data_IF_157078049530
#
_entry.id   IF_157078049530
#
_cell.length_a   1.000
_cell.length_b   1.000
_cell.length_c   1.000
_cell.angle_alpha   90.00
_cell.angle_beta   90.00
_cell.angle_gamma   90.00
#
_symmetry.space_group_name_H-M   'P 1'
#
loop_
_entity.id
_entity.type
_entity.pdbx_description
1 polymer ?
#
# COMPACT_ATOMS: atom_id res chain seq x y z
N UNK A 1 -33.07 31.41 1.00
CA UNK A 1 -32.23 30.10 1.85
C UNK A 1 -31.64 29.19 1.61
N UNK A 2 -30.31 28.95 1.29
CA UNK A 2 -29.59 27.60 0.40
C UNK A 2 -29.11 26.81 1.78
N UNK A 3 -29.57 25.88 2.06
CA UNK A 3 -29.24 25.43 3.35
C UNK A 3 -28.36 24.34 2.61
N UNK A 4 -27.30 25.02 3.18
CA UNK A 4 -25.65 23.98 2.77
C UNK A 4 -25.80 23.19 3.68
N UNK A 5 -26.16 21.77 3.20
CA UNK A 5 -25.42 20.28 4.21
C UNK A 5 -24.34 20.23 4.08
N UNK A 6 -23.49 20.62 5.34
CA UNK A 6 -22.18 19.96 5.53
C UNK A 6 -22.40 19.08 6.24
N UNK A 7 -21.74 17.88 5.39
CA UNK A 7 -21.80 16.54 5.71
C UNK A 7 -20.49 16.66 6.53
N UNK A 8 -20.40 16.43 7.65
CA UNK A 8 -19.20 16.26 8.29
C UNK A 8 -18.86 15.08 7.94
N UNK A 9 -17.44 14.80 7.45
CA UNK A 9 -16.74 13.61 7.39
C UNK A 9 -16.52 12.96 8.64
N UNK A 10 -17.22 12.05 9.19
CA UNK A 10 -17.15 11.34 10.57
C UNK A 10 -15.12 11.20 10.35
N UNK A 11 -14.30 11.23 10.74
CA UNK A 11 -13.27 10.88 10.90
C UNK A 11 -12.92 9.86 11.61
N UNK A 12 -12.29 9.13 10.60
CA UNK A 12 -12.34 7.58 10.63
C UNK A 12 -11.14 7.82 12.51
N UNK A 13 -11.20 6.91 13.14
CA UNK A 13 -10.24 6.60 13.95
C UNK A 13 -8.80 5.65 13.59
N UNK A 14 -7.90 6.62 13.98
CA UNK A 14 -6.45 5.74 13.60
C UNK A 14 -6.77 4.37 14.17
N UNK A 15 -6.22 3.83 12.85
CA UNK A 15 -5.87 1.84 12.98
C UNK A 15 -4.51 2.20 13.07
N UNK A 16 -4.08 0.75 14.05
CA UNK A 16 -2.89 0.36 14.88
C UNK A 16 -3.12 -1.60 14.70
N UNK A 17 -2.20 -2.24 14.01
CA UNK A 17 -2.34 -3.33 13.74
C UNK A 17 -1.81 -3.70 12.31
N UNK A 18 -2.15 -5.21 12.07
CA UNK A 18 -1.28 -5.74 10.96
C UNK A 18 -1.96 -6.75 10.26
N UNK A 19 -1.68 -5.74 8.75
CA UNK A 19 -2.29 -6.48 7.08
C UNK A 19 -1.71 -7.65 6.99
N UNK A 20 -1.88 -8.45 6.03
CA UNK A 20 -1.10 -9.08 4.87
C UNK A 20 -2.42 -9.59 3.87
N UNK A 21 -1.13 -9.04 3.00
CA UNK A 21 -1.86 -9.51 1.82
C UNK A 21 -1.11 -10.13 1.14
N UNK A 22 -2.13 -11.73 0.24
CA UNK A 22 -1.11 -12.03 -0.65
C UNK A 22 -1.47 -11.69 -1.97
N UNK A 23 -0.72 -11.64 -3.07
CA UNK A 23 -0.18 -10.95 -4.04
C UNK A 23 0.08 -12.09 -5.24
N UNK A 24 -1.05 -12.44 -6.58
CA UNK A 24 -0.77 -13.23 -7.61
C UNK A 24 -0.95 -12.35 -8.55
N UNK A 25 -0.06 -12.90 -9.48
CA UNK A 25 -0.03 -12.59 -11.34
C UNK A 25 -1.39 -13.26 -11.66
N UNK A 26 -2.67 -12.47 -12.08
CA UNK A 26 -3.90 -12.69 -13.25
C UNK A 26 -3.54 -12.46 -14.02
N UNK A 27 -2.82 -11.81 -14.62
CA UNK A 27 -2.69 -11.21 -16.55
C UNK A 27 -1.30 -11.50 -16.78
N UNK A 28 -0.74 -12.13 -17.63
CA UNK A 28 -0.92 -13.65 -17.43
C UNK A 28 -1.02 -14.52 -16.52
N UNK A 29 -1.88 -15.31 -16.01
CA UNK A 29 -2.37 -15.84 -15.32
C UNK A 29 -0.96 -16.76 -14.48
N UNK A 30 -0.60 -16.84 -13.44
CA UNK A 30 0.78 -17.13 -12.49
C UNK A 30 0.32 -18.38 -11.46
N UNK A 31 1.27 -19.10 -11.00
CA UNK A 31 0.74 -19.66 -9.90
C UNK A 31 1.46 -18.91 -8.54
N UNK A 32 2.64 -18.56 -9.21
CA UNK A 32 3.96 -17.67 -8.08
C UNK A 32 2.66 -17.09 -7.38
N UNK A 33 3.31 -17.19 -6.01
CA UNK A 33 2.43 -15.78 -5.04
C UNK A 33 3.53 -15.30 -3.92
N UNK A 34 3.05 -13.74 -3.87
CA UNK A 34 4.37 -12.94 -3.25
C UNK A 34 3.46 -12.39 -1.70
N UNK A 35 4.21 -11.75 -0.83
CA UNK A 35 3.01 -11.28 0.34
C UNK A 35 3.65 -10.40 0.89
N UNK A 36 2.36 -9.66 0.76
CA UNK A 36 2.93 -7.83 1.46
C UNK A 36 1.86 -7.79 2.71
N UNK A 37 2.88 -7.53 3.80
CA UNK A 37 3.16 -7.22 5.39
C UNK A 37 2.95 -6.09 5.34
N UNK A 38 2.18 -5.18 6.49
CA UNK A 38 1.75 -3.79 6.62
C UNK A 38 1.32 -4.00 8.06
N UNK A 39 2.27 -3.36 8.72
CA UNK A 39 2.54 -2.58 10.30
C UNK A 39 1.67 -1.07 9.79
N UNK A 40 0.59 -1.14 10.82
CA UNK A 40 0.22 0.51 11.17
C UNK A 40 0.01 0.43 12.33
N UNK A 41 0.52 2.08 12.82
CA UNK A 41 0.03 2.40 14.25
C UNK A 41 -0.09 3.71 13.99
N UNK A 42 -0.98 4.59 13.88
CA UNK A 42 -1.18 6.13 14.20
C UNK A 42 -1.25 6.80 13.05
N UNK A 43 -0.37 6.89 12.72
CA UNK A 43 0.60 7.95 11.24
C UNK A 43 1.53 7.18 10.77
N UNK A 44 1.93 5.92 11.51
CA UNK A 44 3.22 5.28 10.64
C UNK A 44 2.31 4.27 10.30
N UNK A 45 3.44 3.85 9.16
CA UNK A 45 3.25 2.47 8.31
C UNK A 45 4.49 2.02 8.21
N UNK A 46 4.65 0.56 8.24
CA UNK A 46 5.98 -0.03 7.22
C UNK A 46 5.02 -1.35 6.79
N UNK A 47 5.83 -1.32 5.26
CA UNK A 47 5.21 -2.01 4.31
C UNK A 47 6.15 -3.30 3.95
N UNK A 48 5.89 -4.38 4.10
CA UNK A 48 7.41 -5.63 3.94
C UNK A 48 6.78 -6.22 2.77
N UNK A 49 7.80 -5.88 1.25
CA UNK A 49 6.85 -6.66 0.21
C UNK A 49 7.66 -7.86 0.31
N UNK A 50 7.46 -8.90 0.00
CA UNK A 50 8.39 -10.31 -0.46
C UNK A 50 8.05 -10.74 -1.68
N UNK A 51 8.93 -10.46 -2.81
CA UNK A 51 9.22 -10.53 -3.73
C UNK A 51 10.55 -11.90 -4.25
N UNK A 52 10.07 -12.98 -5.05
CA UNK A 52 10.45 -13.84 -5.65
C UNK A 52 12.10 -13.47 -6.06
N UNK A 53 11.59 -12.25 -6.71
CA UNK A 53 12.70 -11.60 -7.71
C UNK A 53 13.74 -10.65 -7.49
N UNK A 54 13.13 -9.66 -6.28
CA UNK A 54 13.84 -8.27 -5.49
C UNK A 54 14.13 -8.85 -4.58
N UNK A 55 13.90 -10.02 -3.85
CA UNK A 55 13.91 -10.08 -1.90
C UNK A 55 13.12 -9.49 -1.36
N UNK A 56 13.60 -9.28 -0.22
CA UNK A 56 12.71 -8.43 0.74
C UNK A 56 13.26 -6.67 0.51
N UNK A 57 11.80 -6.19 0.61
CA UNK A 57 12.13 -4.67 0.36
C UNK A 57 10.47 -4.10 1.80
N UNK A 58 12.14 -3.14 2.26
CA UNK A 58 10.99 -2.42 3.40
C UNK A 58 10.58 -1.00 3.27
N UNK A 59 9.58 -0.70 3.31
CA UNK A 59 9.62 0.83 3.07
C UNK A 59 8.55 1.47 4.70
N UNK A 60 9.20 2.70 5.27
CA UNK A 60 8.53 2.99 6.27
C UNK A 60 8.19 4.81 5.34
N UNK A 61 6.87 4.85 6.64
CA UNK A 61 6.21 6.02 5.79
C UNK A 61 5.38 6.70 7.17
N UNK A 62 5.66 7.97 7.20
CA UNK A 62 5.34 8.79 8.10
C UNK A 62 4.15 9.60 7.24
N UNK A 63 2.54 9.16 7.99
CA UNK A 63 1.35 9.73 7.19
C UNK A 63 1.50 11.21 7.23
N UNK A 64 1.90 11.88 8.52
CA UNK A 64 1.53 13.43 8.67
C UNK A 64 2.70 14.27 8.49
N UNK A 65 4.13 13.28 8.55
CA UNK A 65 5.01 14.33 8.23
C UNK A 65 5.30 14.09 6.57
N UNK A 66 4.79 13.71 5.85
CA UNK A 66 4.97 13.51 4.32
C UNK A 66 6.51 12.60 4.47
N UNK A 67 7.07 11.77 5.13
CA UNK A 67 8.19 11.31 4.73
C UNK A 67 8.25 9.93 4.48
N UNK A 68 9.53 9.35 3.86
CA UNK A 68 9.51 7.96 3.52
C UNK A 68 10.58 7.58 3.29
N UNK A 69 11.06 6.47 3.45
CA UNK A 69 12.54 5.60 3.48
C UNK A 69 12.49 4.31 2.79
N UNK A 70 12.76 4.03 1.54
CA UNK A 70 13.26 2.65 1.15
C UNK A 70 14.58 1.95 1.98
N UNK A 71 14.68 0.71 2.49
CA UNK A 71 15.50 0.09 3.37
C UNK A 71 15.97 -0.70 2.01
N UNK A 72 17.02 -0.86 1.39
CA UNK A 72 17.83 -1.41 0.48
C UNK A 72 19.08 -2.21 1.50
N UNK A 73 19.20 -3.76 1.33
CA UNK A 73 20.19 -4.12 1.76
C UNK A 73 20.69 -4.73 0.72
N UNK A 74 21.89 -4.05 0.26
CA UNK A 74 23.27 -4.64 -1.18
C UNK A 74 24.13 -5.10 -0.51
N UNK A 75 25.20 -5.45 -1.61
CA UNK A 75 26.06 -5.91 -1.43
C UNK A 75 27.43 -4.81 -1.15
N UNK A 76 26.79 -3.53 -1.03
CA UNK A 76 27.92 -2.20 -0.96
C UNK A 76 27.60 -1.69 0.67
N UNK A 77 26.55 -2.55 0.86
CA UNK A 77 25.51 -1.99 2.50
C UNK A 77 24.38 -1.57 2.58
N UNK A 78 24.05 -0.98 3.64
CA UNK A 78 22.46 -0.94 3.62
C UNK A 78 22.02 0.53 4.11
N UNK A 79 20.80 0.36 3.14
CA UNK A 79 20.51 2.18 2.57
C UNK A 79 19.23 2.29 3.08
N UNK A 80 19.12 3.63 3.42
CA UNK A 80 17.74 3.86 3.95
C UNK A 80 17.35 5.17 2.72
N UNK A 81 16.76 4.82 1.93
CA UNK A 81 16.95 5.37 0.99
C UNK A 81 15.09 6.81 1.24
N UNK A 82 15.92 7.86 1.01
CA UNK A 82 14.72 9.03 1.19
C UNK A 82 13.98 9.20 -0.17
N UNK A 83 12.62 8.51 -0.10
CA UNK A 83 11.57 8.39 -1.51
C UNK A 83 10.44 9.71 -1.23
N UNK A 84 10.86 10.28 -2.63
CA UNK A 84 8.95 11.20 -2.79
C UNK A 84 8.14 10.80 -2.17
N UNK A 85 7.47 11.03 -1.18
CA UNK A 85 6.37 10.83 -0.35
C UNK A 85 4.89 11.32 -1.41
N UNK A 86 5.15 12.07 -2.09
CA UNK A 86 3.73 12.54 -3.69
C UNK A 86 3.89 11.45 -4.70
N UNK A 87 5.78 11.13 -4.97
CA UNK A 87 5.47 9.91 -6.18
C UNK A 87 5.17 8.49 -5.66
N UNK A 88 5.03 8.07 -4.21
CA UNK A 88 5.06 7.04 -4.15
C UNK A 88 3.51 6.41 -3.65
N UNK A 89 3.04 7.78 -3.80
CA UNK A 89 1.09 7.45 -4.37
C UNK A 89 1.30 7.33 -5.92
N UNK A 90 0.00 6.43 -6.25
CA UNK A 90 0.63 5.70 -7.28
C UNK A 90 -0.07 6.59 -8.44
N UNK A 91 0.36 7.43 -8.43
CA UNK A 91 0.04 8.83 -9.27
C UNK A 91 -0.04 8.35 -10.74
N UNK A 92 0.81 6.98 -11.23
CA UNK A 92 0.96 6.47 -12.40
C UNK A 92 -0.21 5.71 -13.20
N UNK A 93 -0.98 5.38 -12.08
CA UNK A 93 -2.23 4.82 -12.68
C UNK A 93 -3.82 5.43 -12.52
N UNK A 94 -3.88 5.59 -14.11
CA UNK A 94 -5.24 6.47 -14.05
C UNK A 94 -6.68 5.62 -13.88
N UNK A 95 -7.47 5.99 -13.18
CA UNK A 95 -8.52 5.20 -12.79
C UNK A 95 -9.68 5.91 -12.59
N UNK A 96 -10.65 5.40 -12.73
CA UNK A 96 -12.09 5.47 -12.23
C UNK A 96 -12.71 4.70 -11.52
N UNK A 97 -13.66 4.94 -10.41
CA UNK A 97 -14.54 4.15 -9.88
C UNK A 97 -15.81 4.29 -9.18
N UNK A 98 -16.52 3.26 -9.43
CA UNK A 98 -18.20 3.30 -9.10
C UNK A 98 -18.30 2.64 -7.88
N UNK A 99 -18.95 3.46 -6.70
CA UNK A 99 -19.81 2.39 -5.68
C UNK A 99 -20.46 1.68 -6.36
N UNK A 100 -20.58 0.22 -6.02
CA UNK A 100 -21.50 -0.88 -6.16
C UNK A 100 -22.29 -1.02 -5.02
N UNK A 101 -23.55 -1.27 -5.21
CA UNK A 101 -24.62 -2.47 -4.45
C UNK A 101 -23.44 -3.98 -4.31
N UNK A 102 -23.75 -4.43 -2.52
CA UNK A 102 -23.08 -5.44 -2.66
C UNK A 102 -22.10 -5.28 -1.41
N UNK A 103 -21.83 -6.52 -1.00
CA UNK A 103 -20.92 -6.53 -0.18
C UNK A 103 -20.33 -8.36 -0.25
N UNK A 104 -18.84 -8.61 0.18
CA UNK A 104 -18.46 -9.86 0.30
C UNK A 104 -17.83 -10.01 1.81
N UNK A 105 -17.96 -11.06 2.45
CA UNK A 105 -17.03 -11.19 3.89
C UNK A 105 -15.57 -11.40 3.26
N UNK A 106 -14.30 -10.52 3.64
CA UNK A 106 -13.15 -11.28 3.81
C UNK A 106 -12.48 -10.90 5.25
N UNK A 107 -11.82 -11.85 5.17
CA UNK A 107 -11.48 -11.77 6.64
C UNK A 107 -12.35 -11.82 7.72
N UNK A 108 -13.37 -12.29 7.58
CA UNK A 108 -14.69 -12.04 8.76
C UNK A 108 -15.11 -10.83 8.65
N UNK A 109 -14.73 -10.00 7.78
CA UNK A 109 -15.44 -8.50 7.95
C UNK A 109 -15.99 -8.24 6.45
N UNK A 110 -17.40 -7.59 6.72
CA UNK A 110 -18.04 -6.63 5.21
C UNK A 110 -17.29 -5.79 4.96
N UNK A 111 -17.14 -6.38 3.44
CA UNK A 111 -16.14 -5.46 2.73
C UNK A 111 -17.20 -5.09 1.60
N UNK A 112 -17.12 -3.49 1.06
CA UNK A 112 -18.31 -2.94 0.12
C UNK A 112 -17.33 -3.30 -1.02
N UNK A 113 -18.50 -3.22 -2.45
CA UNK A 113 -17.64 -3.19 -3.61
C UNK A 113 -17.86 -2.30 -4.38
N UNK A 114 -16.73 -1.70 -4.91
CA UNK A 114 -16.48 -1.00 -6.33
C UNK A 114 -16.64 -1.55 -7.26
N UNK A 115 -16.55 -0.83 -8.63
CA UNK A 115 -16.21 -1.26 -9.83
C UNK A 115 -15.12 -0.16 -10.18
N UNK A 116 -13.75 -0.81 -10.89
CA UNK A 116 -13.05 0.35 -10.86
C UNK A 116 -11.93 0.06 -12.42
N UNK A 117 -12.12 0.94 -13.03
CA UNK A 117 -11.84 1.11 -14.83
C UNK A 117 -10.55 1.88 -15.17
N UNK A 118 -9.52 1.12 -14.90
CA UNK A 118 -8.08 1.45 -15.35
C UNK A 118 -8.23 2.27 -16.78
N UNK A 119 -7.35 3.39 -17.53
CA UNK A 119 -8.28 4.22 -18.25
C UNK A 119 -6.78 3.06 -19.94
N UNK A 120 -6.06 2.30 -19.49
CA UNK A 120 -5.27 2.00 -20.70
C UNK A 120 -5.19 0.17 -20.38
N UNK A 121 -6.68 0.20 -19.95
CA UNK A 121 -7.23 -1.69 -19.78
C UNK A 121 -8.58 -1.01 -20.06
N UNK A 122 -8.69 -2.15 -21.15
CA UNK A 122 -10.67 -2.30 -21.67
C UNK A 122 -10.96 -3.17 -20.93
N UNK A 123 -11.18 -3.22 -19.67
CA UNK A 123 -11.61 -4.54 -18.92
C UNK A 123 -12.11 -3.72 -16.86
N UNK A 124 -13.21 -3.85 -16.89
CA UNK A 124 -13.78 -2.97 -15.51
C UNK A 124 -13.06 -4.21 -14.36
N UNK A 125 -12.77 -4.05 -13.25
CA UNK A 125 -12.39 -4.53 -12.05
C UNK A 125 -13.24 -4.66 -10.83
N UNK A 126 -13.48 -5.90 -10.02
CA UNK A 126 -14.13 -5.38 -8.93
C UNK A 126 -13.48 -5.37 -7.80
N UNK A 127 -13.47 -4.61 -6.86
CA UNK A 127 -12.52 -3.99 -6.16
C UNK A 127 -13.10 -4.23 -4.62
N UNK A 128 -12.84 -4.53 -3.08
CA UNK A 128 -13.37 -4.72 -1.92
C UNK A 128 -12.68 -3.91 -1.13
N UNK A 129 -13.96 -3.41 -0.30
CA UNK A 129 -12.96 -2.20 0.81
C UNK A 129 -13.81 -2.10 2.21
N UNK A 130 -13.08 -2.31 3.10
CA UNK A 130 -13.24 -1.93 4.36
C UNK A 130 -13.90 -0.52 4.37
N UNK A 131 -14.96 0.24 4.91
CA UNK A 131 -15.27 1.91 5.28
C UNK A 131 -15.33 1.99 6.35
N UNK A 132 -14.60 1.49 7.46
CA UNK A 132 -13.94 1.86 8.80
C UNK A 132 -12.42 1.68 9.23
N UNK A 133 -11.81 1.59 8.05
CA UNK A 133 -10.71 1.80 7.97
C UNK A 133 -10.48 2.55 7.08
N UNK A 134 -9.41 3.60 7.06
CA UNK A 134 -8.94 4.50 6.13
C UNK A 134 -8.16 3.98 5.60
N UNK A 135 -8.21 4.43 3.68
CA UNK A 135 -7.55 3.90 2.74
C UNK A 135 -5.89 4.13 3.14
N UNK A 136 -5.51 5.07 3.42
CA UNK A 136 -4.37 5.68 3.81
C UNK A 136 -3.28 4.78 4.37
N UNK A 137 -3.47 3.75 5.21
CA UNK A 137 -3.13 2.15 5.60
C UNK A 137 -3.17 0.91 4.32
N UNK A 138 -3.70 1.67 3.61
CA UNK A 138 -3.24 0.47 2.48
C UNK A 138 -1.49 0.62 1.55
N UNK A 139 -1.12 -0.22 0.77
CA UNK A 139 -0.11 0.19 0.25
C UNK A 139 -0.34 0.63 -1.29
N UNK A 140 -1.72 0.54 -1.25
CA UNK A 140 -2.19 1.59 -2.92
C UNK A 140 -3.39 1.52 -2.79
N UNK A 141 -4.19 2.76 -3.25
CA UNK A 141 -5.43 3.28 -3.27
C UNK A 141 -5.84 4.02 -2.35
N UNK A 142 -4.73 5.24 -1.93
CA UNK A 142 -5.20 5.58 -1.02
C UNK A 142 -6.10 7.14 -1.00
N UNK A 143 -6.31 7.27 -2.51
CA UNK A 143 -7.82 7.65 -2.25
C UNK A 143 -9.56 7.55 -2.44
N UNK A 144 -9.22 6.03 -1.93
CA UNK A 144 -10.21 5.32 -2.14
C UNK A 144 -11.28 5.10 -0.61
N UNK A 145 -12.57 4.90 -0.46
CA UNK A 145 -13.55 5.46 0.51
C UNK A 145 -12.85 4.65 1.74
N UNK A 146 -12.21 4.06 1.35
CA UNK A 146 -11.78 3.15 2.81
C UNK A 146 -10.75 2.49 2.47
N UNK A 147 -10.47 1.31 3.63
CA UNK A 147 -8.77 0.29 2.77
C UNK A 147 -9.71 -0.76 2.12
N UNK A 148 -8.56 -0.77 0.84
CA UNK A 148 -9.02 -1.61 0.11
C UNK A 148 -8.38 -2.84 0.12
N UNK A 149 -9.09 -3.99 0.32
CA UNK A 149 -8.80 -5.59 0.81
C UNK A 149 -8.90 -6.70 -0.28
N UNK A 150 -9.68 -6.58 -1.49
CA UNK A 150 -9.11 -6.86 -2.66
C UNK A 150 -9.10 -6.00 -3.72
N UNK A 151 -8.21 -6.02 -4.36
CA UNK A 151 -7.83 -4.98 -5.58
C UNK A 151 -6.78 -5.37 -6.86
N UNK A 152 -6.85 -4.71 -7.79
CA UNK A 152 -5.58 -5.43 -9.12
C UNK A 152 -4.67 -4.22 -8.81
N UNK A 153 -3.07 -4.52 -9.24
CA UNK A 153 -2.46 -3.06 -9.45
C UNK A 153 -1.93 -3.59 -11.21
N UNK A 154 -2.14 -3.17 -12.59
CA UNK A 154 -1.88 -3.09 -13.52
C UNK A 154 0.18 -2.76 -13.30
N UNK A 155 0.42 -3.61 -14.16
CA UNK A 155 2.64 -3.14 -14.21
C UNK A 155 2.50 -3.38 -15.27
N UNK A 156 3.95 -3.11 -15.79
CA UNK A 156 4.56 -3.83 -17.03
C UNK A 156 5.00 -5.36 -17.10
N UNK A 157 4.53 -5.92 -16.25
CA UNK A 157 4.99 -7.19 -16.14
C UNK A 157 3.60 -8.24 -16.08
N UNK A 158 2.56 -7.36 -16.10
CA UNK A 158 1.06 -8.03 -16.06
C UNK A 158 0.24 -7.24 -14.89
N UNK A 159 -0.72 -8.10 -14.59
CA UNK A 159 -2.10 -7.46 -13.73
C UNK A 159 -1.93 -8.67 -12.75
N UNK A 160 -1.58 -7.53 -10.88
CA UNK A 160 -1.65 -8.47 -9.84
C UNK A 160 -2.76 -8.50 -9.26
N UNK A 161 -3.38 -9.48 -8.76
CA UNK A 161 -4.56 -9.13 -7.54
C UNK A 161 -3.64 -9.28 -6.39
N UNK A 162 -4.41 -8.47 -5.10
CA UNK A 162 -3.98 -8.32 -3.97
C UNK A 162 -4.81 -9.27 -3.20
N UNK A 163 -5.07 -10.03 -2.42
CA UNK A 163 -6.12 -10.06 -1.37
C UNK A 163 -5.79 -9.86 0.10
N UNK A 164 -6.71 -8.89 1.26
CA UNK A 164 -6.21 -9.23 2.53
C UNK A 164 -6.82 -10.67 2.73
N UNK A 165 -5.53 -11.44 3.07
CA UNK A 165 -5.66 -12.79 3.61
C UNK A 165 -5.78 -12.78 5.46
N UNK A 166 -4.78 -11.83 6.07
CA UNK A 166 -4.78 -11.57 7.35
C UNK A 166 -5.04 -10.21 8.02
N UNK A 167 -6.00 -9.97 8.79
CA UNK A 167 -6.11 -8.35 9.71
C UNK A 167 -5.82 -8.77 11.45
N UNK A 168 -4.85 -8.43 11.68
CA UNK A 168 -4.62 -8.14 13.39
C UNK A 168 -4.93 -6.52 13.49
N UNK A 169 -5.47 -6.69 14.85
CA UNK A 169 -5.53 -5.09 15.56
C UNK A 169 -4.90 -5.58 16.75
N UNK A 170 -3.97 -4.75 16.58
CA UNK A 170 -2.32 -4.99 17.68
C UNK A 170 -1.77 -3.54 17.66
N UNK A 171 -1.00 -3.48 18.64
CA UNK A 171 -0.18 -1.99 18.88
C UNK A 171 1.03 -2.64 18.66
N UNK A 172 1.53 -2.54 17.31
CA UNK A 172 2.72 -2.70 17.20
C UNK A 172 4.35 -1.75 17.47
N UNK A 173 4.75 -2.47 18.13
CA UNK A 173 6.18 -1.51 19.06
C UNK A 173 6.89 -0.08 17.76
N UNK A 174 7.17 0.48 18.26
CA UNK A 174 7.67 1.99 17.70
C UNK A 174 8.92 1.60 16.56
N UNK A 175 9.62 0.72 17.65
CA UNK A 175 10.92 0.02 16.52
C UNK A 175 10.87 -0.13 15.27
N UNK A 176 9.56 -0.85 15.07
CA UNK A 176 9.11 -1.24 13.90
C UNK A 176 9.26 -0.14 12.74
N UNK A 177 8.67 1.28 13.44
CA UNK A 177 8.92 2.17 12.00
C UNK A 177 10.03 2.94 12.41
N UNK A 178 10.82 2.59 13.13
CA UNK A 178 12.57 3.45 12.85
C UNK A 178 13.45 3.08 11.93
N UNK A 179 14.08 3.62 11.07
CA UNK A 179 15.31 3.06 10.55
C UNK A 179 16.19 2.56 11.32
N UNK A 180 16.58 1.04 11.28
CA UNK A 180 17.48 0.36 12.28
C UNK A 180 18.86 0.86 11.61
N UNK A 181 19.89 0.64 12.87
CA UNK A 181 21.14 0.99 13.09
C UNK A 181 21.82 0.74 11.91
N UNK A 182 23.06 1.08 11.45
CA UNK A 182 23.98 0.13 10.45
C UNK A 182 23.29 0.94 9.07
N UNK A 183 21.70 1.86 8.89
CA UNK A 183 21.27 2.08 7.68
C UNK A 183 22.18 3.37 7.06
N UNK A 184 22.82 3.89 6.44
CA UNK A 184 23.42 5.01 5.55
C UNK A 184 22.07 5.45 4.92
N UNK A 185 21.93 6.74 5.68
CA UNK A 185 20.09 7.72 5.34
C UNK A 185 21.22 8.20 3.84
N UNK A 186 20.29 8.35 2.69
CA UNK A 186 20.76 8.87 1.33
C UNK A 186 19.82 9.23 0.56
N UNK A 187 19.49 10.03 -0.27
CA UNK A 187 18.61 10.50 -1.58
C UNK A 187 18.71 9.30 -2.43
N UNK A 188 17.74 9.29 -3.39
CA UNK A 188 18.18 8.58 -4.66
C UNK A 188 19.56 8.66 -5.21
N UNK A 189 19.71 9.89 -5.60
CA UNK A 189 21.10 10.19 -6.19
C UNK A 189 21.92 9.50 -5.79
N UNK A 190 22.43 9.94 -4.14
CA UNK A 190 23.60 9.65 -3.61
C UNK A 190 23.69 7.97 -4.03
N UNK A 191 22.69 7.78 -3.75
CA UNK A 191 22.09 6.31 -3.87
C UNK A 191 22.71 5.75 -4.98
N UNK A 192 22.62 6.22 -6.19
CA UNK A 192 23.09 5.40 -7.50
C UNK A 192 24.12 6.04 -7.70
N UNK A 193 24.61 6.94 -7.20
CA UNK A 193 26.46 6.89 -7.33
C UNK A 193 26.86 6.26 -6.16
N UNK A 194 26.60 6.21 -5.08
CA UNK A 194 27.14 4.76 -4.37
C UNK A 194 27.42 3.54 -4.41
N UNK A 195 26.05 3.05 -6.07
CA UNK A 195 26.12 1.83 -6.26
C UNK A 195 26.91 1.86 -7.87
N UNK A 196 27.08 2.81 -8.05
CA UNK A 196 28.11 2.92 -9.53
C UNK A 196 29.60 2.76 -9.04
N UNK A 197 30.11 3.40 -8.17
CA UNK A 197 31.40 3.23 -7.82
C UNK A 197 32.15 1.50 -7.82
N UNK A 198 33.53 1.87 -8.19
CA UNK A 198 33.89 0.14 -8.39
C UNK A 198 34.08 -0.26 -7.13
#
# INVERSE_FOLDING_TARGET
FCCSLFFAQKKQAPFNGELLFTAKRIIPADSAKENVLIYAKDSLLKVINFSSHMGKQELIKHLTKEKSYLLLETTKGKFAIKTDYSKAQDTSLQYTFTKKMGSKKINGKKAKKLEVKFNDIDKKFIFYYYKDIDAKYGSAYTSFPGLVVQYVIPTDHGVYEYVLTELKQTTPPLSLFMIPEGYKRVTLEEFMDEMTKP
#
